data_IF_390967577001
#
_entry.id   IF_390967577001
#
_cell.length_a   1.000
_cell.length_b   1.000
_cell.length_c   1.000
_cell.angle_alpha   90.00
_cell.angle_beta   90.00
_cell.angle_gamma   90.00
#
_symmetry.space_group_name_H-M   'P 1'
#
loop_
_entity.id
_entity.type
_entity.pdbx_description
1 polymer ?
#
# COMPACT_ATOMS: atom_id res chain seq x y z
N UNK A 1 31.30 -9.49 -9.70
CA UNK A 1 30.79 -7.61 -9.26
C UNK A 1 29.53 -7.44 -8.75
N UNK A 2 29.18 -7.53 -7.38
CA UNK A 2 28.21 -6.94 -6.78
C UNK A 2 27.62 -7.57 -5.46
N UNK A 3 28.02 -8.12 -4.76
CA UNK A 3 26.78 -8.54 -3.85
C UNK A 3 27.12 -7.55 -2.55
N UNK A 4 28.22 -6.66 -2.82
CA UNK A 4 28.46 -6.13 -1.54
C UNK A 4 27.49 -4.61 -1.35
N UNK A 5 26.83 -4.24 -2.34
CA UNK A 5 26.41 -2.79 -2.69
C UNK A 5 24.71 -3.20 -1.98
N UNK A 6 24.71 -4.32 -1.68
CA UNK A 6 23.31 -4.90 -0.62
C UNK A 6 23.32 -4.37 0.65
N UNK A 7 24.54 -4.62 1.61
CA UNK A 7 24.64 -4.80 2.88
C UNK A 7 24.39 -2.88 3.60
N UNK A 8 24.16 -2.39 2.54
CA UNK A 8 24.75 -0.84 3.30
C UNK A 8 23.13 0.13 3.16
N UNK A 9 22.41 -0.02 2.23
CA UNK A 9 20.48 -0.07 2.58
C UNK A 9 20.15 0.06 3.32
N UNK A 10 20.23 1.38 4.04
CA UNK A 10 18.89 1.02 5.29
C UNK A 10 17.68 0.58 4.96
N UNK A 11 17.01 0.31 5.70
CA UNK A 11 15.36 -0.05 5.74
C UNK A 11 14.81 1.30 6.11
N UNK A 12 13.71 1.39 5.67
CA UNK A 12 12.91 2.52 5.43
C UNK A 12 12.72 2.97 7.15
N UNK A 13 12.06 1.93 7.66
CA UNK A 13 12.26 1.22 9.11
C UNK A 13 12.96 1.69 10.09
N UNK A 14 14.09 1.57 9.83
CA UNK A 14 15.20 1.87 10.55
C UNK A 14 15.47 2.93 11.74
N UNK A 15 15.29 3.48 12.81
CA UNK A 15 15.20 4.23 13.33
C UNK A 15 13.89 5.13 13.58
N UNK A 16 12.81 4.08 12.95
CA UNK A 16 11.48 5.12 12.89
C UNK A 16 10.21 4.57 13.47
N UNK A 17 10.31 4.74 14.44
CA UNK A 17 9.13 3.58 16.02
C UNK A 17 7.90 3.45 15.23
N UNK A 18 7.31 4.50 15.01
CA UNK A 18 6.11 5.17 14.65
C UNK A 18 5.84 4.64 13.19
N UNK A 19 6.66 4.66 12.07
CA UNK A 19 6.30 3.86 10.82
C UNK A 19 6.53 2.15 11.14
N UNK A 20 7.88 1.62 11.84
CA UNK A 20 7.11 0.48 12.43
C UNK A 20 5.70 -0.17 12.86
N UNK A 21 5.48 0.69 13.89
CA UNK A 21 4.14 0.46 14.22
C UNK A 21 2.80 0.52 13.59
N UNK A 22 2.85 1.35 12.60
CA UNK A 22 2.14 1.62 11.29
C UNK A 22 1.90 0.34 10.27
N UNK A 23 2.80 -0.13 9.76
CA UNK A 23 3.41 -0.93 8.81
C UNK A 23 2.55 -2.21 9.92
N UNK A 24 3.17 -2.14 11.20
CA UNK A 24 2.65 -3.56 12.28
C UNK A 24 1.01 -3.81 12.04
N UNK A 25 0.45 -2.45 12.18
CA UNK A 25 -0.80 -2.47 11.84
C UNK A 25 -1.86 -2.72 11.12
N UNK A 26 -0.69 -2.63 9.54
CA UNK A 26 -1.35 -3.61 8.75
C UNK A 26 -1.43 -4.72 8.35
N UNK A 27 0.37 -5.32 8.46
CA UNK A 27 0.35 -6.55 8.81
C UNK A 27 -0.84 -7.58 10.38
N UNK A 28 -1.26 -6.96 11.15
CA UNK A 28 -2.21 -7.20 12.01
C UNK A 28 -3.91 -7.17 11.05
N UNK A 29 -4.07 -6.47 10.88
CA UNK A 29 -5.33 -6.41 9.90
C UNK A 29 -5.10 -6.88 8.88
N UNK A 30 -4.14 -7.59 8.51
CA UNK A 30 -3.75 -8.48 7.04
C UNK A 30 -4.28 -9.89 7.51
N UNK A 31 -4.07 -10.10 8.56
CA UNK A 31 -3.73 -11.35 9.17
C UNK A 31 -5.40 -11.90 10.08
N UNK A 32 -6.36 -10.56 10.57
CA UNK A 32 -7.61 -10.85 10.47
C UNK A 32 -8.38 -11.32 9.34
N UNK A 33 -8.25 -10.05 8.20
CA UNK A 33 -8.82 -10.47 7.15
C UNK A 33 -8.39 -11.96 6.04
N UNK A 34 -7.27 -12.29 6.57
CA UNK A 34 -7.21 -14.00 6.26
C UNK A 34 -7.81 -14.78 7.12
N UNK A 35 -7.08 -14.48 8.38
CA UNK A 35 -8.54 -15.94 9.01
C UNK A 35 -9.55 -15.63 8.95
N UNK A 36 -10.47 -14.62 8.31
CA UNK A 36 -11.91 -14.34 8.48
C UNK A 36 -12.08 -14.40 6.72
N UNK A 37 -11.42 -14.85 6.23
CA UNK A 37 -11.52 -15.94 5.20
C UNK A 37 -12.11 -14.62 3.77
N UNK A 38 -12.12 -13.65 3.76
CA UNK A 38 -11.91 -12.19 3.12
C UNK A 38 -10.96 -11.97 2.35
N UNK A 39 -10.03 -12.63 2.28
CA UNK A 39 -8.56 -12.36 1.34
C UNK A 39 -8.03 -13.22 1.12
N UNK A 40 -9.19 -14.18 -0.02
CA UNK A 40 -8.32 -15.82 -0.75
C UNK A 40 -7.70 -15.53 -1.33
N UNK A 41 -6.31 -16.40 -1.17
CA UNK A 41 -5.58 -16.83 -1.83
C UNK A 41 -4.46 -15.02 -2.21
N UNK A 42 -4.66 -14.59 -3.42
CA UNK A 42 -4.14 -12.96 -3.54
C UNK A 42 -4.59 -12.42 -3.45
N UNK A 43 -6.32 -11.85 -3.29
CA UNK A 43 -7.10 -11.57 -2.67
C UNK A 43 -6.96 -10.43 -2.21
N UNK A 44 -8.00 -9.30 -2.10
CA UNK A 44 -8.24 -8.13 -0.87
C UNK A 44 -6.63 -7.19 -1.10
N UNK A 45 -6.84 -5.85 -0.76
CA UNK A 45 -5.51 -4.73 -1.11
C UNK A 45 -5.21 -3.92 0.26
N UNK A 46 -4.67 -3.45 0.94
CA UNK A 46 -4.66 -2.24 1.59
C UNK A 46 -3.51 -1.47 1.70
N UNK A 47 -4.04 -0.02 1.28
CA UNK A 47 -3.31 0.58 1.25
C UNK A 47 -2.97 2.09 2.27
N UNK A 48 -1.95 2.06 2.92
CA UNK A 48 -1.81 3.20 4.06
C UNK A 48 -1.13 4.49 3.83
N UNK A 49 -1.88 5.85 3.73
CA UNK A 49 -1.08 7.04 3.66
C UNK A 49 -0.30 7.17 4.90
N UNK A 50 1.45 7.04 4.69
CA UNK A 50 2.40 7.43 5.57
C UNK A 50 3.20 8.35 5.63
N UNK A 51 2.58 9.74 4.69
CA UNK A 51 3.03 10.84 4.54
C UNK A 51 3.52 11.80 5.87
N UNK A 52 3.10 11.03 7.11
CA UNK A 52 2.83 12.10 8.20
C UNK A 52 4.33 11.22 9.18
N UNK A 53 4.69 10.13 8.23
CA UNK A 53 6.12 9.59 8.86
C UNK A 53 7.18 10.03 8.18
N UNK A 54 7.41 10.69 7.30
CA UNK A 54 8.06 10.70 6.29
C UNK A 54 9.06 11.72 6.63
N UNK A 55 10.06 11.45 7.27
CA UNK A 55 11.36 12.51 7.33
C UNK A 55 12.21 12.92 6.28
N UNK A 56 12.88 13.69 5.71
CA UNK A 56 14.00 13.96 5.44
C UNK A 56 14.99 12.87 4.49
N UNK A 57 15.41 12.07 5.43
CA UNK A 57 16.20 10.96 5.00
C UNK A 57 14.90 10.39 4.11
N UNK A 58 14.29 9.68 4.60
CA UNK A 58 12.88 9.06 3.27
C UNK A 58 12.72 9.67 1.99
N UNK A 59 12.96 11.40 2.11
CA UNK A 59 12.55 12.14 1.43
C UNK A 59 13.43 12.29 0.08
N UNK A 60 14.85 12.06 0.74
CA UNK A 60 16.00 12.01 -0.03
C UNK A 60 16.55 10.23 -0.77
N UNK A 61 15.60 9.69 -0.10
CA UNK A 61 16.12 7.81 -0.44
C UNK A 61 15.42 8.12 -2.41
N UNK A 62 16.94 7.60 -2.89
CA UNK A 62 16.69 7.48 -4.06
C UNK A 62 15.54 6.41 -4.54
N UNK A 63 14.82 6.51 -5.94
CA UNK A 63 13.38 5.82 -6.85
C UNK A 63 14.29 4.22 -6.58
N UNK A 64 13.69 3.21 -6.44
CA UNK A 64 14.21 1.35 -6.53
C UNK A 64 13.75 1.23 -8.05
N UNK A 65 13.00 1.82 -8.57
CA UNK A 65 11.95 1.09 -10.05
C UNK A 65 11.64 2.59 -10.37
N UNK A 66 11.34 2.58 -11.80
CA UNK A 66 11.07 2.97 -12.70
C UNK A 66 9.79 4.15 -12.62
N UNK A 67 9.45 4.93 -13.26
CA UNK A 67 8.53 5.98 -12.74
C UNK A 67 7.17 4.92 -13.47
N UNK A 68 6.00 4.76 -12.38
CA UNK A 68 4.95 4.45 -13.01
C UNK A 68 3.60 5.34 -13.25
N UNK A 69 3.12 5.41 -13.66
CA UNK A 69 1.93 5.60 -14.53
C UNK A 69 0.73 5.25 -13.57
N UNK A 70 -0.11 6.40 -13.11
CA UNK A 70 -1.28 5.52 -11.88
C UNK A 70 -2.73 5.52 -12.92
N UNK A 71 -2.71 6.45 -14.06
CA UNK A 71 -3.92 6.20 -15.00
C UNK A 71 -5.13 7.53 -14.97
N UNK A 72 -4.94 8.09 -13.77
CA UNK A 72 -5.53 9.34 -13.45
C UNK A 72 -4.50 10.40 -12.57
N UNK A 73 -4.81 11.49 -13.24
CA UNK A 73 -4.45 12.50 -11.94
C UNK A 73 -5.11 12.98 -10.63
N UNK A 74 -3.82 12.88 -9.60
CA UNK A 74 -5.01 13.11 -8.16
C UNK A 74 -4.17 14.21 -7.39
N UNK A 75 -4.66 15.38 -7.77
CA UNK A 75 -3.99 16.59 -7.53
C UNK A 75 -3.98 16.37 -6.01
N UNK A 76 -4.22 16.40 -5.17
CA UNK A 76 -4.44 16.20 -3.28
C UNK A 76 -3.32 15.01 -2.84
N UNK A 77 -2.55 14.34 -4.08
CA UNK A 77 -1.21 13.33 -3.73
C UNK A 77 0.10 13.34 -4.14
N UNK A 78 -0.14 15.07 -4.43
CA UNK A 78 1.14 15.47 -4.52
C UNK A 78 2.46 14.99 -2.93
N UNK A 79 3.50 14.25 -3.62
CA UNK A 79 4.42 14.01 -2.66
C UNK A 79 3.95 13.46 -1.29
N UNK A 80 2.85 13.06 -1.45
CA UNK A 80 2.27 11.99 -0.63
C UNK A 80 3.15 10.37 -0.68
N UNK A 81 3.14 9.94 0.22
CA UNK A 81 3.96 8.26 0.31
C UNK A 81 2.46 7.31 1.07
N UNK A 82 2.94 6.65 0.36
CA UNK A 82 1.89 5.48 0.39
C UNK A 82 2.82 4.09 1.08
N UNK A 83 1.81 3.35 1.87
CA UNK A 83 2.60 1.79 1.99
C UNK A 83 1.25 0.80 1.31
N UNK A 84 1.73 0.35 0.61
CA UNK A 84 1.01 -1.07 -0.51
C UNK A 84 0.97 -2.25 -0.22
N UNK A 85 0.16 -2.97 0.22
CA UNK A 85 -0.18 -4.49 -0.44
C UNK A 85 0.75 -5.08 -1.89
N UNK A 86 1.61 -5.87 -1.91
CA UNK A 86 2.32 -5.99 -3.19
C UNK A 86 1.09 -6.87 -3.79
N UNK A 87 1.33 -6.59 -5.63
CA UNK A 87 0.63 -7.56 -6.76
C UNK A 87 1.20 -9.01 -6.49
N UNK A 88 0.25 -9.81 -6.40
CA UNK A 88 -0.43 -11.59 -6.25
C UNK A 88 0.27 -11.68 -4.57
N UNK A 89 0.86 -10.82 -3.67
CA UNK A 89 0.78 -11.30 -2.08
C UNK A 89 -0.05 -11.73 -1.90
N UNK A 90 0.01 -12.90 -1.04
CA UNK A 90 -1.20 -12.35 -0.27
C UNK A 90 -1.30 -11.86 1.29
N UNK A 91 -2.11 -12.24 1.95
CA UNK A 91 -2.62 -11.29 3.51
C UNK A 91 -2.28 -11.92 4.45
N UNK A 92 -2.40 -13.39 4.39
CA UNK A 92 -1.23 -14.41 5.41
C UNK A 92 0.09 -14.08 4.90
N UNK A 93 0.78 -13.57 4.07
CA UNK A 93 2.12 -13.40 3.73
C UNK A 93 2.33 -11.98 3.93
N UNK A 94 1.58 -10.99 3.71
CA UNK A 94 1.76 -9.68 3.89
C UNK A 94 2.28 -9.61 5.97
N UNK A 95 0.99 -10.41 6.56
CA UNK A 95 0.87 -10.07 8.20
C UNK A 95 2.19 -11.01 8.69
N UNK A 96 3.29 -11.47 8.10
CA UNK A 96 3.97 -12.44 8.79
C UNK A 96 5.09 -11.52 7.84
N UNK A 97 5.44 -11.11 7.00
CA UNK A 97 6.34 -10.57 6.61
C UNK A 97 6.04 -8.95 5.67
N UNK A 98 5.41 -8.09 6.22
CA UNK A 98 4.68 -7.22 5.72
C UNK A 98 5.81 -6.24 4.75
N UNK A 99 7.15 -6.09 4.68
CA UNK A 99 8.37 -5.57 3.97
C UNK A 99 8.56 -6.13 2.69
N UNK A 100 8.78 -7.70 2.97
CA UNK A 100 8.61 -8.68 1.63
C UNK A 100 7.59 -8.93 1.09
N UNK A 101 6.19 -8.10 1.45
CA UNK A 101 5.02 -8.23 0.36
C UNK A 101 4.04 -6.87 0.53
N UNK A 102 4.72 -6.15 0.57
CA UNK A 102 4.63 -5.18 0.39
C UNK A 102 5.49 -3.70 0.02
N UNK A 103 5.19 -2.75 -0.48
CA UNK A 103 5.93 -1.56 -1.12
C UNK A 103 5.65 -0.08 -0.42
N UNK A 104 6.91 0.48 -0.37
CA UNK A 104 6.66 1.85 -0.49
C UNK A 104 6.72 2.54 -1.52
N UNK A 105 5.44 3.52 -2.15
CA UNK A 105 5.66 4.41 -3.21
C UNK A 105 5.11 6.16 -2.76
N UNK A 106 6.47 6.62 -3.70
CA UNK A 106 6.49 8.14 -3.67
C UNK A 106 5.67 8.83 -4.74
N UNK A 107 4.13 9.28 -4.55
CA UNK A 107 3.47 10.35 -5.70
C UNK A 107 4.44 11.48 -6.23
N UNK A 108 4.55 11.67 -7.76
CA UNK A 108 5.29 12.63 -7.77
C UNK A 108 4.63 13.90 -8.01
N UNK A 109 5.62 14.63 -8.37
CA UNK A 109 4.70 16.31 -9.11
C UNK A 109 3.55 16.78 -10.02
N UNK A 110 4.12 15.62 -10.77
CA UNK A 110 2.86 15.51 -12.18
C UNK A 110 1.50 15.14 -11.53
N UNK A 111 1.05 14.41 -9.91
CA UNK A 111 0.20 13.69 -9.50
C UNK A 111 -0.78 12.21 -10.22
N UNK A 112 0.69 12.08 -11.19
CA UNK A 112 -0.03 10.99 -12.07
C UNK A 112 0.87 9.90 -12.51
N UNK A 113 1.70 9.88 -11.63
CA UNK A 113 2.67 8.73 -11.70
C UNK A 113 3.44 8.39 -10.14
N UNK A 114 3.63 7.67 -10.00
CA UNK A 114 4.66 7.11 -8.89
C UNK A 114 5.70 6.46 -9.28
N UNK A 115 7.16 6.13 -7.89
CA UNK A 115 7.78 5.56 -8.16
C UNK A 115 7.94 4.62 -6.54
N UNK A 116 8.45 3.34 -6.52
CA UNK A 116 8.73 2.51 -5.69
C UNK A 116 10.24 3.43 -4.85
N UNK A 117 10.29 3.38 -3.33
CA UNK A 117 11.35 4.24 -2.96
C UNK A 117 11.67 3.35 -1.73
N UNK A 118 11.40 1.91 -1.26
CA UNK A 118 11.58 1.36 -0.59
C UNK A 118 11.70 -0.08 -0.35
N UNK A 119 12.68 -0.67 0.26
CA UNK A 119 13.51 -2.26 1.08
C UNK A 119 13.55 -2.45 0.00
N UNK A 120 12.68 -2.90 -1.16
CA UNK A 120 12.62 -4.28 -2.14
C UNK A 120 11.67 -3.86 -3.33
N UNK A 121 11.95 -3.98 -4.39
CA UNK A 121 11.31 -3.48 -5.74
C UNK A 121 9.72 -4.42 -6.07
N UNK A 122 9.31 -4.54 -4.60
CA UNK A 122 7.77 -5.20 -5.05
C UNK A 122 6.82 -4.36 -5.61
N UNK A 123 6.16 -4.75 -6.74
CA UNK A 123 5.34 -4.03 -7.06
C UNK A 123 3.81 -3.99 -5.95
N UNK A 124 3.56 -2.56 -6.26
CA UNK A 124 2.27 -2.30 -5.64
C UNK A 124 1.08 -3.28 -5.87
N UNK A 125 0.03 -3.49 -5.72
CA UNK A 125 -1.11 -4.10 -6.00
C UNK A 125 -1.79 -3.30 -7.09
N UNK A 126 -2.41 -4.05 -8.39
CA UNK A 126 -2.98 -3.54 -9.57
C UNK A 126 -3.94 -2.82 -9.26
N UNK A 127 -4.37 -2.55 -8.33
CA UNK A 127 -5.34 -1.81 -7.89
C UNK A 127 -5.16 -0.03 -7.09
N UNK A 128 -3.97 -0.20 -7.55
CA UNK A 128 -3.27 1.31 -7.19
C UNK A 128 -4.08 2.47 -7.17
N UNK A 129 -4.45 2.85 -8.84
CA UNK A 129 -5.39 3.94 -8.96
C UNK A 129 -6.75 4.18 -8.22
N UNK A 130 -7.67 2.68 -7.99
CA UNK A 130 -8.54 3.09 -7.17
C UNK A 130 -8.41 3.51 -5.74
N UNK A 131 -7.57 2.57 -5.05
CA UNK A 131 -7.00 3.22 -3.99
C UNK A 131 -6.84 4.77 -3.67
N UNK A 132 -6.02 4.73 -4.79
CA UNK A 132 -5.36 6.43 -4.75
C UNK A 132 -6.23 7.56 -4.95
N UNK A 133 -7.17 7.02 -5.43
CA UNK A 133 -8.24 7.47 -5.42
C UNK A 133 -9.15 8.19 -4.62
N UNK A 134 -9.40 6.66 -3.59
CA UNK A 134 -10.25 6.95 -2.26
C UNK A 134 -9.70 8.13 -1.51
N UNK A 135 -8.32 7.72 -1.44
CA UNK A 135 -6.77 8.62 -0.21
C UNK A 135 -6.84 10.04 -1.27
N UNK A 136 -7.11 10.55 -2.45
CA UNK A 136 -7.29 11.70 -3.12
C UNK A 136 -8.55 12.24 -2.45
N UNK A 137 -9.41 11.76 -2.67
CA UNK A 137 -11.13 11.93 -2.40
C UNK A 137 -10.32 12.24 -0.59
N UNK A 138 -9.95 11.16 0.20
CA UNK A 138 -10.46 11.39 2.00
C UNK A 138 -9.67 12.91 2.01
N UNK A 139 -8.68 13.44 1.33
CA UNK A 139 -7.88 14.46 1.69
C UNK A 139 -8.26 15.62 1.27
N UNK A 140 -9.02 15.82 0.02
CA UNK A 140 -10.22 16.56 -0.63
C UNK A 140 -11.34 17.43 0.56
N UNK A 141 -11.71 16.32 1.49
CA UNK A 141 -12.21 16.55 2.51
C UNK A 141 -12.26 17.07 3.95
N UNK A 142 -10.70 16.71 3.55
CA UNK A 142 -9.95 16.75 5.29
C UNK A 142 -10.37 15.68 6.17
N UNK A 143 -10.38 14.47 5.42
CA UNK A 143 -10.76 13.31 6.33
C UNK A 143 -9.56 13.23 7.27
N UNK A 144 -9.61 12.54 8.52
CA UNK A 144 -8.77 12.08 9.70
C UNK A 144 -8.27 10.54 8.95
N UNK A 145 -9.20 9.61 8.10
CA UNK A 145 -8.80 7.85 7.76
C UNK A 145 -7.43 8.16 6.62
N UNK A 146 -6.86 7.14 7.21
CA UNK A 146 -5.58 7.04 6.25
C UNK A 146 -5.47 5.84 5.32
N UNK A 147 -6.20 4.81 5.72
CA UNK A 147 -6.32 3.53 5.11
C UNK A 147 -7.73 3.12 4.25
N UNK A 148 -6.97 2.64 2.95
CA UNK A 148 -8.09 1.86 2.46
C UNK A 148 -7.48 0.79 2.33
N UNK A 149 -8.89 -0.50 2.21
CA UNK A 149 -8.77 -2.39 2.68
C UNK A 149 -9.88 -2.31 1.30
N UNK A 150 -9.60 -3.41 0.36
CA UNK A 150 -10.58 -4.00 -0.32
C UNK A 150 -10.73 -5.48 -0.07
N UNK A 151 -11.66 -5.76 0.55
CA UNK A 151 -11.56 -7.30 0.62
C UNK A 151 -13.16 -8.03 0.32
N UNK A 152 -13.01 -9.59 -0.14
CA UNK A 152 -13.84 -10.16 -1.06
C UNK A 152 -14.61 -10.95 0.50
N UNK A 153 -15.63 -10.56 1.08
CA UNK A 153 -16.49 -10.91 2.09
C UNK A 153 -17.46 -11.91 1.42
N UNK A 154 -17.06 -13.26 1.44
CA UNK A 154 -17.75 -14.64 1.30
C UNK A 154 -19.58 -14.58 1.46
N UNK A 155 -19.85 -14.02 2.35
CA UNK A 155 -20.92 -13.45 2.54
C UNK A 155 -21.83 -12.86 1.96
N UNK A 156 -21.32 -11.87 1.13
CA UNK A 156 -21.58 -10.81 0.52
C UNK A 156 -21.59 -10.97 -0.97
N UNK A 157 -20.37 -11.86 -1.31
CA UNK A 157 -20.23 -12.29 -2.31
C UNK A 157 -21.26 -13.33 -2.84
N UNK A 158 -21.92 -14.11 -1.70
CA UNK A 158 -23.09 -15.01 -2.08
C UNK A 158 -24.58 -14.24 -2.27
N UNK A 159 -24.45 -13.60 -1.28
CA UNK A 159 -25.72 -12.00 -1.15
C UNK A 159 -25.67 -11.76 -2.83
N UNK A 160 -24.35 -11.10 -3.08
CA UNK A 160 -24.73 -10.56 -4.76
C UNK A 160 -25.15 -11.69 -5.86
N UNK A 161 -25.13 -13.07 -5.70
CA UNK A 161 -25.52 -13.81 -6.63
C UNK A 161 -26.74 -14.44 -6.49
N UNK A 162 -27.66 -13.95 -5.06
CA UNK A 162 -29.21 -13.82 -4.92
C UNK A 162 -29.83 -13.15 -6.29
N UNK A 163 -30.66 -13.95 -6.79
CA UNK A 163 -31.48 -13.12 -7.35
C UNK A 163 -32.47 -11.83 -6.57
N UNK A 164 -32.90 -12.50 -5.30
CA UNK A 164 -34.21 -11.62 -4.81
C UNK A 164 -33.02 -9.71 -4.20
N UNK A 165 -31.63 -9.99 -4.06
CA UNK A 165 -31.19 -8.80 -4.05
C UNK A 165 -30.30 -8.18 -5.31
N UNK A 166 -30.57 -8.70 -6.27
CA UNK A 166 -30.37 -7.86 -7.25
C UNK A 166 -31.12 -7.21 -7.78
N UNK A 167 -31.08 -5.62 -7.30
CA UNK A 167 -31.61 -4.70 -7.94
C UNK A 167 -31.11 -4.05 -9.33
#
# INVERSE_FOLDING_TARGET
>A
MNNQIKEDMKSILDNRPELVKEVNKVAEVAGYLWQKGWAERNGGNITVNITEYVDDEIRQMPAISEVKQIGVTLPHLKGCYFYCKGTNMRMRDLARWPMDNGSVIRILDDCASYVIIADKPVQPTSEVPSHLSVHNYLISIGSPYKASVHTHPIELIDLSHNKKFRS
#
